data_IF_765324378441
#
_entry.id   IF_765324378441
#
_cell.length_a   1.000
_cell.length_b   1.000
_cell.length_c   1.000
_cell.angle_alpha   90.00
_cell.angle_beta   90.00
_cell.angle_gamma   90.00
#
_symmetry.space_group_name_H-M   'P 1'
#
loop_
_entity.id
_entity.type
_entity.pdbx_description
1 polymer ?
#
# COMPACT_ATOMS: atom_id res chain seq x y z
N UNK A 1 9.26 -50.33 -0.29
CA UNK A 1 8.28 -49.95 -2.11
C UNK A 1 7.11 -50.14 -0.65
N UNK A 2 6.05 -48.77 -1.09
CA UNK A 2 5.21 -48.26 -0.81
C UNK A 2 4.17 -48.65 -1.94
N UNK A 3 3.01 -48.84 -1.47
CA UNK A 3 2.04 -48.90 -2.59
C UNK A 3 1.28 -47.68 -3.15
N UNK A 4 1.35 -47.84 -5.01
CA UNK A 4 1.18 -46.88 -5.65
C UNK A 4 -0.77 -46.92 -4.93
N UNK A 5 -1.18 -45.80 -5.51
CA UNK A 5 -2.95 -44.84 -4.91
C UNK A 5 -3.57 -46.27 -5.95
N UNK A 6 -4.85 -46.73 -5.16
CA UNK A 6 -5.41 -47.04 -6.11
C UNK A 6 -6.04 -46.37 -7.30
N UNK A 7 -6.40 -47.66 -8.79
CA UNK A 7 -6.30 -47.15 -9.90
C UNK A 7 -8.13 -46.60 -9.84
N UNK A 8 -8.43 -46.18 -9.08
CA UNK A 8 -10.08 -45.69 -9.15
C UNK A 8 -10.28 -43.90 -9.52
N UNK A 9 -9.06 -42.97 -9.08
CA UNK A 9 -9.40 -41.90 -9.38
C UNK A 9 -8.85 -41.70 -10.63
N UNK A 10 -8.82 -41.95 -11.63
CA UNK A 10 -8.03 -41.68 -13.14
C UNK A 10 -9.62 -41.76 -14.31
N UNK A 11 -10.67 -42.05 -13.63
CA UNK A 11 -11.62 -42.48 -14.79
C UNK A 11 -12.90 -41.16 -15.11
N UNK A 12 -12.49 -40.52 -14.76
CA UNK A 12 -14.07 -39.18 -14.73
C UNK A 12 -13.65 -37.96 -15.61
N UNK A 13 -13.14 -38.30 -17.00
CA UNK A 13 -13.09 -37.17 -17.63
C UNK A 13 -12.81 -37.76 -19.15
N UNK A 14 -14.51 -38.43 -19.27
CA UNK A 14 -14.43 -38.62 -20.57
C UNK A 14 -14.84 -37.63 -21.89
N UNK A 15 -14.02 -37.62 -22.88
CA UNK A 15 -13.70 -37.01 -23.46
C UNK A 15 -13.06 -36.71 -25.21
N UNK A 16 -12.03 -37.35 -24.37
CA UNK A 16 -10.93 -36.95 -25.71
C UNK A 16 -10.28 -39.10 -26.22
N UNK A 17 -9.86 -39.13 -27.15
CA UNK A 17 -9.35 -40.45 -27.58
C UNK A 17 -8.16 -40.29 -27.09
N UNK A 18 -7.45 -41.33 -26.41
CA UNK A 18 -6.32 -41.52 -26.21
C UNK A 18 -5.06 -41.52 -27.34
N UNK A 19 -4.85 -40.46 -27.39
CA UNK A 19 -3.76 -39.93 -28.35
C UNK A 19 -1.93 -40.98 -27.96
N UNK A 20 -2.02 -41.81 -28.69
CA UNK A 20 -0.81 -42.82 -28.51
C UNK A 20 -0.02 -41.42 -28.86
N UNK A 21 0.61 -40.88 -27.64
CA UNK A 21 2.42 -40.35 -28.04
C UNK A 21 3.10 -41.34 -28.23
N UNK A 22 3.58 -41.41 -29.50
CA UNK A 22 5.28 -42.40 -29.83
C UNK A 22 6.26 -42.15 -28.71
N UNK A 23 6.55 -42.86 -27.88
CA UNK A 23 7.80 -42.74 -27.25
C UNK A 23 9.12 -42.49 -27.80
N UNK A 24 9.34 -40.68 -27.45
CA UNK A 24 10.49 -40.22 -27.72
C UNK A 24 9.67 -38.46 -28.35
N UNK A 25 8.46 -38.22 -28.42
CA UNK A 25 7.91 -37.00 -28.67
C UNK A 25 8.09 -36.15 -27.82
N UNK A 26 9.13 -35.26 -26.97
CA UNK A 26 9.42 -34.12 -26.61
C UNK A 26 8.79 -33.11 -27.05
N UNK A 27 7.13 -32.73 -26.59
CA UNK A 27 6.28 -31.60 -26.76
C UNK A 27 7.12 -30.37 -26.36
N UNK A 28 8.21 -29.93 -27.00
CA UNK A 28 8.53 -28.81 -27.14
C UNK A 28 6.93 -27.47 -26.58
N UNK A 29 6.70 -27.43 -25.39
CA UNK A 29 5.67 -26.29 -25.63
C UNK A 29 6.37 -24.74 -25.43
N UNK A 30 5.95 -24.24 -26.20
CA UNK A 30 6.32 -22.61 -27.27
C UNK A 30 6.39 -22.15 -25.81
N UNK A 31 7.40 -22.07 -25.54
CA UNK A 31 8.37 -21.07 -24.48
C UNK A 31 8.10 -19.72 -25.05
N UNK A 32 6.94 -19.19 -25.52
CA UNK A 32 6.94 -17.80 -25.65
C UNK A 32 5.50 -17.36 -25.61
N UNK A 33 5.33 -17.10 -23.97
CA UNK A 33 4.14 -16.26 -23.35
C UNK A 33 4.62 -14.88 -23.40
N UNK A 34 4.12 -14.69 -24.68
CA UNK A 34 4.49 -12.98 -24.73
C UNK A 34 4.11 -12.36 -23.57
N UNK A 35 4.85 -12.14 -22.37
CA UNK A 35 4.20 -11.37 -21.31
C UNK A 35 3.71 -10.19 -22.15
N UNK A 36 2.24 -9.65 -22.22
CA UNK A 36 1.34 -9.07 -22.45
C UNK A 36 2.01 -7.76 -21.76
N UNK A 37 3.08 -7.08 -22.05
CA UNK A 37 3.62 -5.86 -21.40
C UNK A 37 2.84 -4.86 -21.00
N UNK A 38 1.71 -4.87 -20.37
CA UNK A 38 0.46 -3.43 -20.12
C UNK A 38 1.35 -2.35 -20.16
N UNK A 39 1.36 -1.65 -21.18
CA UNK A 39 2.15 -0.23 -21.02
C UNK A 39 1.96 0.65 -19.87
N UNK A 40 2.84 1.71 -19.06
CA UNK A 40 3.19 1.87 -17.54
C UNK A 40 1.84 3.09 -17.63
N UNK A 41 1.11 2.94 -17.04
CA UNK A 41 0.26 3.93 -16.08
C UNK A 41 1.35 5.03 -15.81
N UNK A 42 2.27 6.15 -16.40
CA UNK A 42 2.58 7.38 -15.73
C UNK A 42 2.09 7.85 -14.97
N UNK A 43 0.51 7.98 -14.61
CA UNK A 43 0.23 8.64 -13.87
C UNK A 43 -0.24 8.27 -12.80
N UNK A 44 -0.07 6.69 -12.93
CA UNK A 44 -0.31 6.24 -11.68
C UNK A 44 0.96 6.18 -10.64
N UNK A 45 2.13 5.74 -11.59
CA UNK A 45 3.38 6.20 -11.23
C UNK A 45 3.66 6.98 -10.42
N UNK A 46 3.47 8.29 -11.18
CA UNK A 46 3.66 9.44 -10.54
C UNK A 46 2.90 9.50 -9.36
N UNK A 47 1.65 9.28 -8.59
CA UNK A 47 1.15 9.33 -7.58
C UNK A 47 1.69 8.25 -6.83
N UNK A 48 2.04 7.03 -7.07
CA UNK A 48 2.70 6.02 -6.07
C UNK A 48 3.90 6.53 -5.39
N UNK A 49 4.42 6.78 -6.43
CA UNK A 49 5.70 7.57 -6.04
C UNK A 49 6.37 9.01 -5.62
N UNK A 50 4.96 9.37 -5.13
CA UNK A 50 5.35 10.76 -4.78
C UNK A 50 5.98 11.74 -5.42
N UNK A 51 5.26 11.34 -6.13
CA UNK A 51 6.09 12.98 -7.91
C UNK A 51 7.19 12.69 -7.40
N UNK A 52 8.19 11.27 -7.47
CA UNK A 52 9.48 10.93 -7.44
C UNK A 52 10.44 10.65 -6.08
N UNK A 53 9.76 11.25 -4.53
CA UNK A 53 9.89 11.16 -3.48
C UNK A 53 10.59 9.32 -3.28
N UNK A 54 9.54 8.59 -3.41
CA UNK A 54 9.81 7.44 -3.77
C UNK A 54 11.15 6.57 -3.93
N UNK A 55 11.97 7.72 -5.13
CA UNK A 55 13.06 6.99 -5.45
C UNK A 55 14.41 7.72 -4.74
N UNK A 56 14.04 8.69 -3.53
CA UNK A 56 15.15 8.67 -2.39
C UNK A 56 15.85 7.30 -2.64
N UNK A 57 17.16 7.46 -2.21
CA UNK A 57 18.34 6.16 -2.48
C UNK A 57 18.62 5.43 -1.04
N UNK A 58 18.16 6.59 0.19
CA UNK A 58 17.98 5.65 1.44
C UNK A 58 16.71 6.23 2.18
N UNK A 59 15.70 4.94 2.78
CA UNK A 59 14.42 5.12 3.49
C UNK A 59 13.45 5.93 2.43
N UNK A 60 12.93 5.49 1.25
CA UNK A 60 12.00 6.57 0.56
C UNK A 60 10.76 6.92 1.15
N UNK A 61 10.13 5.94 2.09
CA UNK A 61 8.95 6.15 3.20
C UNK A 61 8.95 7.35 3.70
N UNK A 62 10.81 7.56 4.84
CA UNK A 62 10.65 8.67 4.91
C UNK A 62 10.76 10.07 4.48
N UNK A 63 10.75 10.18 2.98
CA UNK A 63 10.40 11.23 2.17
C UNK A 63 9.08 11.24 1.87
N UNK A 64 8.32 9.73 1.41
CA UNK A 64 7.09 10.00 1.50
C UNK A 64 6.00 10.56 2.45
N UNK A 65 6.47 10.37 3.90
CA UNK A 65 5.85 10.73 4.85
C UNK A 65 6.22 12.58 5.12
N UNK A 66 7.58 12.94 4.23
CA UNK A 66 8.01 14.24 4.56
C UNK A 66 7.30 15.23 3.65
N UNK A 67 6.83 14.32 2.58
CA UNK A 67 6.05 15.01 1.47
C UNK A 67 4.52 14.77 2.10
N UNK A 68 4.10 14.16 2.68
CA UNK A 68 2.54 14.42 3.46
C UNK A 68 2.78 15.63 4.66
N UNK A 69 4.00 15.90 4.85
CA UNK A 69 4.30 16.59 6.02
C UNK A 69 3.89 18.12 5.17
N UNK A 70 4.98 18.32 4.19
CA UNK A 70 4.84 19.49 2.97
C UNK A 70 3.44 19.39 2.43
N UNK A 71 2.37 18.78 2.18
CA UNK A 71 1.29 18.73 1.74
C UNK A 71 -0.05 19.45 2.86
N UNK A 72 0.60 18.86 4.23
CA UNK A 72 -0.68 19.34 5.15
C UNK A 72 -1.04 20.35 5.59
N UNK A 73 -0.45 21.54 5.41
CA UNK A 73 -0.65 23.08 5.83
C UNK A 73 -1.77 23.58 4.40
N UNK A 74 -1.21 23.48 3.31
CA UNK A 74 -2.29 23.29 1.86
C UNK A 74 -3.68 22.62 2.51
N UNK A 75 -3.45 21.38 2.95
CA UNK A 75 -4.56 20.76 2.74
C UNK A 75 -5.91 21.37 4.26
N UNK A 76 -5.01 21.47 5.08
CA UNK A 76 -5.78 21.35 6.29
C UNK A 76 -6.46 22.97 6.11
N UNK A 77 -5.96 23.58 5.56
CA UNK A 77 -6.80 24.95 4.83
C UNK A 77 -8.21 25.26 4.50
N UNK A 78 -8.27 23.44 3.70
CA UNK A 78 -9.55 23.10 3.37
C UNK A 78 -10.90 23.02 4.70
N UNK A 79 -10.24 23.31 5.64
CA UNK A 79 -11.45 22.69 6.71
C UNK A 79 -11.80 21.19 6.64
N UNK A 80 -12.35 20.83 8.20
CA UNK A 80 -12.52 19.28 8.36
C UNK A 80 -13.28 18.24 7.72
N UNK A 81 -14.20 19.11 6.85
CA UNK A 81 -14.93 18.45 6.06
C UNK A 81 -14.43 18.18 4.58
N UNK A 82 -13.95 19.03 4.26
CA UNK A 82 -13.17 18.56 2.89
C UNK A 82 -11.68 18.11 3.33
N UNK A 83 -10.97 18.30 4.01
CA UNK A 83 -9.79 17.32 4.50
C UNK A 83 -10.22 16.02 4.45
N UNK A 84 -11.15 15.71 5.16
CA UNK A 84 -11.77 14.28 5.53
C UNK A 84 -12.29 13.90 4.35
N UNK A 85 -12.68 14.37 3.34
CA UNK A 85 -12.75 14.26 1.53
C UNK A 85 -12.18 13.78 1.01
N UNK A 86 -10.67 14.65 0.64
CA UNK A 86 -9.22 14.43 0.16
C UNK A 86 -9.21 13.19 0.60
N UNK A 87 -8.55 13.24 2.32
CA UNK A 87 -8.03 11.44 2.24
C UNK A 87 -8.62 10.17 2.12
N UNK A 88 -9.88 10.22 1.99
CA UNK A 88 -10.82 9.44 1.32
C UNK A 88 -10.75 9.24 -0.12
N UNK A 89 -10.37 10.38 -0.66
CA UNK A 89 -10.45 10.33 -1.72
C UNK A 89 -8.54 9.98 -2.03
N UNK A 90 -7.74 10.58 -1.51
CA UNK A 90 -6.22 10.33 -1.86
C UNK A 90 -6.02 8.29 -1.35
N UNK A 91 -6.85 8.30 -0.18
CA UNK A 91 -6.74 6.51 0.00
C UNK A 91 -7.21 5.84 -1.41
N UNK A 92 -8.36 6.30 -1.64
CA UNK A 92 -9.04 5.67 -2.57
C UNK A 92 -8.27 5.35 -4.32
N UNK A 93 -7.22 6.68 -4.91
CA UNK A 93 -6.82 6.45 -6.03
C UNK A 93 -5.45 6.68 -5.17
N UNK A 94 -5.01 5.97 -3.94
CA UNK A 94 -3.45 5.62 -3.51
C UNK A 94 -3.72 4.06 -3.76
N UNK A 95 -4.65 3.62 -3.51
CA UNK A 95 -5.21 1.98 -3.85
C UNK A 95 -4.73 1.71 -5.34
N UNK A 96 -5.42 1.97 -6.18
CA UNK A 96 -5.06 2.16 -7.20
C UNK A 96 -4.03 2.41 -7.97
N UNK A 97 -3.62 3.68 -7.59
CA UNK A 97 -1.96 3.91 -7.94
C UNK A 97 -1.06 2.71 -7.59
N UNK A 98 -1.11 2.24 -6.48
CA UNK A 98 -0.71 1.07 -5.37
C UNK A 98 -0.10 -0.20 -6.45
N UNK A 99 -1.71 -0.70 -7.06
CA UNK A 99 -1.91 -1.69 -7.70
C UNK A 99 -1.36 -1.64 -8.63
N UNK A 100 -1.27 -0.25 -9.46
CA UNK A 100 -0.47 -0.59 -10.66
C UNK A 100 1.37 -0.20 -10.72
N UNK A 101 1.57 0.31 -9.86
CA UNK A 101 3.05 0.31 -9.44
C UNK A 101 3.74 -0.82 -9.04
N UNK A 102 3.05 -1.40 -8.61
CA UNK A 102 3.57 -3.35 -7.94
C UNK A 102 3.53 -3.82 -9.03
N UNK A 103 2.05 -3.79 -10.23
CA UNK A 103 2.15 -4.61 -11.44
C UNK A 103 3.67 -4.18 -12.81
N UNK A 104 3.87 -2.75 -12.48
CA UNK A 104 4.97 -2.07 -13.36
C UNK A 104 6.29 -2.60 -12.97
N UNK A 105 6.45 -2.35 -11.25
CA UNK A 105 7.89 -3.06 -10.61
C UNK A 105 7.81 -3.77 -10.40
N UNK A 106 7.19 -5.34 -11.04
CA UNK A 106 6.91 -6.76 -10.29
C UNK A 106 7.30 -7.05 -9.03
N UNK A 107 6.98 -6.50 -8.04
CA UNK A 107 7.37 -6.75 -6.83
C UNK A 107 6.31 -6.06 -6.02
N UNK A 108 5.79 -7.04 -4.83
CA UNK A 108 5.12 -6.99 -4.09
C UNK A 108 5.32 -5.78 -3.15
N UNK A 109 4.47 -4.88 -2.79
CA UNK A 109 5.49 -3.97 -1.51
C UNK A 109 6.50 -3.48 -1.45
N UNK A 110 6.94 -2.27 -3.18
CA UNK A 110 8.15 -2.06 -3.46
C UNK A 110 8.05 -1.24 -2.95
N UNK A 111 9.15 -0.38 -1.85
CA UNK A 111 9.40 0.65 -1.12
C UNK A 111 9.65 1.81 -2.23
N UNK A 112 9.52 1.84 -3.54
CA UNK A 112 9.32 2.92 -4.32
C UNK A 112 8.10 3.66 -4.16
N UNK A 113 7.01 2.39 -3.57
CA UNK A 113 5.28 3.17 -3.66
C UNK A 113 5.47 3.49 -2.05
N UNK A 114 5.12 5.29 -2.22
CA UNK A 114 5.20 5.89 -1.20
C UNK A 114 3.95 6.91 -0.54
N UNK A 115 3.00 6.42 -1.46
CA UNK A 115 1.46 7.47 -1.28
C UNK A 115 1.20 6.92 -0.49
N UNK A 116 0.94 5.87 0.58
CA UNK A 116 0.96 5.14 1.72
C UNK A 116 1.04 5.82 2.51
N UNK A 117 2.62 5.94 3.06
CA UNK A 117 3.12 6.64 3.93
C UNK A 117 2.64 8.55 4.15
N UNK A 118 2.40 8.88 2.49
CA UNK A 118 1.62 10.50 1.92
C UNK A 118 0.37 10.29 2.78
N UNK A 119 -0.42 9.29 2.81
CA UNK A 119 -2.12 9.37 3.33
C UNK A 119 -1.48 8.74 4.77
N UNK A 120 -1.09 8.11 4.97
CA UNK A 120 -0.47 7.78 6.89
C UNK A 120 0.20 9.06 8.18
N UNK A 121 0.50 10.02 7.18
CA UNK A 121 1.64 10.85 7.75
C UNK A 121 0.08 11.78 7.54
N UNK A 122 -0.36 12.46 6.69
CA UNK A 122 -1.88 13.44 6.78
C UNK A 122 -2.30 12.99 7.68
N UNK A 123 -3.04 11.56 7.55
CA UNK A 123 -3.83 11.17 8.45
C UNK A 123 -3.83 10.92 10.05
N UNK A 124 -2.15 10.99 10.62
CA UNK A 124 -1.43 10.85 11.78
C UNK A 124 -1.73 13.10 12.25
N UNK A 125 -1.53 13.72 11.39
CA UNK A 125 -1.81 15.10 11.72
C UNK A 125 -3.69 15.67 11.15
N UNK A 126 -4.71 14.71 10.95
CA UNK A 126 -6.46 14.95 11.21
C UNK A 126 -6.79 15.37 12.61
N UNK A 127 -6.48 15.26 13.67
CA UNK A 127 -6.81 15.49 14.34
C UNK A 127 -6.66 17.10 14.93
N UNK A 128 -5.54 17.66 14.57
CA UNK A 128 -5.24 18.72 14.60
C UNK A 128 -6.31 20.04 13.91
N UNK A 129 -6.65 19.39 12.21
CA UNK A 129 -7.48 19.79 11.59
C UNK A 129 -8.84 19.87 12.13
N UNK A 130 -9.51 18.71 12.53
CA UNK A 130 -10.68 18.44 13.80
C UNK A 130 -10.71 19.44 14.62
N UNK A 131 -9.97 19.67 15.23
CA UNK A 131 -10.00 20.77 16.77
C UNK A 131 -9.63 22.00 16.40
N UNK A 132 -9.53 22.31 15.38
CA UNK A 132 -9.19 23.55 14.87
C UNK A 132 -7.73 24.06 15.65
N UNK A 133 -6.82 22.89 15.66
CA UNK A 133 -5.45 23.39 16.82
C UNK A 133 -4.36 24.01 15.55
N UNK A 134 -3.74 25.36 15.71
CA UNK A 134 -2.69 25.62 14.95
C UNK A 134 -1.70 24.42 14.94
N UNK A 135 -1.17 23.99 13.74
CA UNK A 135 0.25 22.96 13.92
C UNK A 135 1.16 23.67 13.89
N UNK A 136 1.82 23.96 14.75
CA UNK A 136 3.21 24.53 15.12
C UNK A 136 3.71 23.46 14.97
N UNK A 137 5.50 23.59 15.03
CA UNK A 137 6.25 22.50 14.46
C UNK A 137 6.44 21.22 15.60
N UNK A 138 6.32 21.52 16.92
CA UNK A 138 5.63 20.38 18.02
C UNK A 138 4.84 19.47 17.53
N UNK A 139 4.02 19.96 16.69
CA UNK A 139 2.74 19.25 16.54
C UNK A 139 3.37 18.40 15.31
N UNK A 140 4.22 18.96 14.52
CA UNK A 140 4.16 18.32 13.01
C UNK A 140 5.16 17.63 12.97
N UNK A 141 6.30 17.94 14.16
CA UNK A 141 7.46 16.38 14.44
C UNK A 141 6.21 15.63 15.41
N UNK A 142 5.50 15.81 16.30
CA UNK A 142 4.94 14.81 17.22
C UNK A 142 4.39 13.62 15.95
N UNK A 143 3.53 14.46 14.75
CA UNK A 143 2.75 13.31 14.31
C UNK A 143 3.73 12.55 13.19
N UNK A 144 4.69 13.35 12.66
CA UNK A 144 5.80 12.54 11.91
C UNK A 144 6.16 11.38 12.67
N UNK A 145 6.84 11.84 13.80
CA UNK A 145 7.78 10.92 14.46
C UNK A 145 6.76 9.38 15.00
N UNK A 146 5.44 9.96 15.48
CA UNK A 146 4.15 8.92 16.08
C UNK A 146 4.11 8.15 15.00
N UNK A 147 3.85 8.59 13.46
CA UNK A 147 3.42 8.15 12.22
C UNK A 147 4.85 6.92 12.14
N UNK A 148 6.04 7.30 11.75
CA UNK A 148 7.28 6.61 11.52
C UNK A 148 7.23 5.74 12.81
N UNK A 149 7.07 5.54 13.90
CA UNK A 149 7.18 4.88 14.80
C UNK A 149 5.74 3.77 14.59
N UNK A 150 4.56 3.60 14.20
CA UNK A 150 3.82 2.88 13.91
C UNK A 150 4.11 1.99 12.47
N UNK A 151 3.61 3.00 11.74
CA UNK A 151 4.89 2.21 10.25
C UNK A 151 5.88 1.01 10.04
N UNK A 152 6.77 2.04 11.10
CA UNK A 152 8.63 1.00 11.07
C UNK A 152 7.72 -0.07 12.16
N UNK A 153 7.11 -0.23 13.43
CA UNK A 153 6.71 -1.15 14.26
C UNK A 153 5.77 -2.31 13.65
N UNK A 154 4.78 -1.68 13.10
CA UNK A 154 3.57 -2.74 12.39
C UNK A 154 2.73 -3.23 13.58
N UNK A 155 2.39 -2.53 14.54
CA UNK A 155 2.00 -2.97 15.82
C UNK A 155 0.30 -3.82 14.91
N UNK A 156 0.31 -5.50 15.71
CA UNK A 156 -1.36 -6.03 15.82
C UNK A 156 -1.71 -5.50 14.38
N UNK A 157 -2.93 -5.17 14.27
CA UNK A 157 -4.19 -4.52 13.40
C UNK A 157 -3.59 -4.10 12.24
N UNK A 158 -2.34 -3.19 11.66
CA UNK A 158 -1.25 -3.19 10.76
C UNK A 158 -1.23 -3.97 10.06
N UNK A 159 0.11 -5.43 10.90
CA UNK A 159 0.21 -6.56 10.30
C UNK A 159 -0.69 -7.47 9.99
N UNK A 160 -1.82 -7.18 10.50
CA UNK A 160 -3.36 -8.16 9.70
C UNK A 160 -3.16 -7.87 8.39
N UNK A 161 -3.37 -6.64 8.53
CA UNK A 161 -4.07 -5.45 7.36
C UNK A 161 -3.04 -5.99 6.04
N UNK A 162 -2.06 -5.96 6.20
CA UNK A 162 -0.80 -6.43 5.48
C UNK A 162 -0.95 -7.85 4.73
N UNK A 163 -1.08 -8.65 5.56
CA UNK A 163 -1.63 -9.87 5.50
C UNK A 163 -3.33 -10.63 5.08
N UNK A 164 -3.73 -9.81 5.34
CA UNK A 164 -5.51 -10.37 4.74
C UNK A 164 -5.55 -9.77 3.78
N UNK A 165 -5.42 -8.27 3.41
CA UNK A 165 -5.15 -7.73 1.82
C UNK A 165 -4.05 -7.97 0.38
N UNK A 166 -4.70 -8.43 -0.55
CA UNK A 166 -3.67 -8.42 -1.47
C UNK A 166 -3.81 -7.13 -2.28
N UNK A 167 -2.59 -6.29 -3.40
CA UNK A 167 -2.67 -5.71 -4.15
C UNK A 167 -2.24 -4.13 -3.34
N UNK A 168 -2.33 -3.10 -3.97
CA UNK A 168 -2.34 -2.08 -3.71
C UNK A 168 -3.21 -1.74 -2.54
N UNK A 169 -4.09 -2.43 -2.39
CA UNK A 169 -5.32 -2.41 -1.13
C UNK A 169 -4.46 -2.36 0.61
N UNK A 170 -3.67 -3.88 0.17
CA UNK A 170 -2.64 -4.01 1.12
C UNK A 170 -1.66 -2.94 1.41
N UNK A 171 -0.78 -2.56 0.59
CA UNK A 171 -0.15 -1.26 0.89
C UNK A 171 -0.42 0.19 1.34
N UNK A 172 -2.27 0.24 1.23
CA UNK A 172 -2.28 1.42 1.91
C UNK A 172 -2.71 1.22 3.16
N UNK A 173 -2.95 0.13 3.17
CA UNK A 173 -4.29 -0.46 4.56
C UNK A 173 -3.06 -0.60 6.04
N UNK A 174 -2.31 -0.98 5.77
CA UNK A 174 -1.29 -0.73 7.44
C UNK A 174 -0.88 0.42 7.07
N UNK A 175 -0.85 1.08 6.64
CA UNK A 175 0.19 2.53 7.06
C UNK A 175 -1.54 3.44 6.94
N UNK A 176 -2.18 3.20 6.89
CA UNK A 176 -3.52 3.86 7.50
C UNK A 176 -3.92 3.66 8.70
N UNK A 177 -3.41 1.92 8.92
CA UNK A 177 -3.75 2.17 10.32
C UNK A 177 -2.25 2.57 11.52
N UNK A 178 -1.24 2.44 11.25
CA UNK A 178 -0.35 3.29 11.19
C UNK A 178 -0.56 4.97 11.48
N UNK A 179 -1.55 5.52 10.79
CA UNK A 179 -2.13 6.68 10.34
C UNK A 179 -2.70 6.89 11.65
N UNK A 180 -3.60 6.08 11.93
CA UNK A 180 -4.82 5.80 12.91
C UNK A 180 -4.40 6.07 14.54
N UNK A 181 -2.99 4.92 14.22
CA UNK A 181 -2.53 4.95 15.97
C UNK A 181 -1.94 6.45 16.00
N UNK A 182 -1.23 6.85 15.44
CA UNK A 182 -0.49 7.90 15.41
C UNK A 182 -1.48 9.24 15.35
N UNK A 183 -2.98 9.22 15.14
CA UNK A 183 -3.87 10.34 15.37
C UNK A 183 -4.23 10.47 16.68
N UNK A 184 -4.28 9.03 17.02
CA UNK A 184 -5.04 9.03 18.89
C UNK A 184 -3.68 9.27 19.52
N UNK A 185 -2.44 9.13 19.14
CA UNK A 185 -1.52 9.84 20.36
C UNK A 185 -1.53 11.10 19.69
N UNK A 186 -1.20 12.01 18.86
CA UNK A 186 -1.62 13.12 18.38
C UNK A 186 -2.78 13.84 18.89
N UNK A 187 -4.14 13.56 19.09
CA UNK A 187 -5.42 13.85 19.71
C UNK A 187 -5.18 13.75 20.99
N UNK A 188 -4.81 12.75 21.41
CA UNK A 188 -5.01 12.45 22.74
C UNK A 188 -3.85 13.21 23.78
N UNK A 189 -2.66 13.59 22.82
CA UNK A 189 -1.55 14.46 23.31
C UNK A 189 -2.06 16.24 23.00
N UNK A 190 -2.94 16.31 22.45
CA UNK A 190 -3.75 17.45 21.99
C UNK A 190 -4.72 17.92 23.38
N UNK A 191 -5.57 17.09 23.28
CA UNK A 191 -6.38 17.15 24.93
C UNK A 191 -5.72 16.96 25.96
N UNK A 192 -4.94 16.40 26.15
CA UNK A 192 -4.15 16.45 27.26
C UNK A 192 -3.22 17.71 27.94
N UNK A 193 -3.01 18.54 26.66
CA UNK A 193 -2.07 19.74 27.06
C UNK A 193 -3.42 21.20 27.09
N UNK A 194 -4.43 20.52 26.53
CA UNK A 194 -5.87 21.46 26.98
C UNK A 194 -5.57 22.51 25.47
N UNK A 195 -5.13 22.42 24.35
CA UNK A 195 -5.06 22.97 23.26
C UNK A 195 -6.71 23.08 22.18
#
# INVERSE_FOLDING_TARGET
MAPGPPAEALARCRGFPPTVVPAGLVIETPESTHEISVPPNRVALVIATGAGAGYAPVAPGTFGSALGLVLYPVLAGLGPWLYALTLLALLSVGIWAADEAERVFRSKDDGRIVIDEIVGQLLALAPLVAFGIPAGLGWLVTGFVAFRCFDIWKPGPARWAERSFEGGAGVMLDDVVAGLFAAVVVGGAAIAVGT
#
